data_IF_910813957044
#
_entry.id   IF_910813957044
#
_cell.length_a   1.000
_cell.length_b   1.000
_cell.length_c   1.000
_cell.angle_alpha   90.00
_cell.angle_beta   90.00
_cell.angle_gamma   90.00
#
_symmetry.space_group_name_H-M   'P 1'
#
loop_
_entity.id
_entity.type
_entity.pdbx_description
1 polymer ?
#
# COMPACT_ATOMS: atom_id res chain seq x y z
N UNK A 1 4.33 -0.16 -8.84
CA UNK A 1 2.75 -0.55 -7.70
C UNK A 1 3.85 -0.58 -6.65
N UNK A 2 2.33 0.19 -5.95
CA UNK A 2 2.82 -0.10 -4.42
C UNK A 2 1.69 -0.91 -4.18
N UNK A 3 2.24 -2.43 -3.62
CA UNK A 3 2.07 -3.18 -3.26
C UNK A 3 1.25 -3.53 -1.73
N UNK A 4 0.35 -2.88 -1.12
CA UNK A 4 -0.06 -3.10 0.27
C UNK A 4 -0.12 -4.22 1.21
N UNK A 5 0.56 -5.23 1.22
CA UNK A 5 0.06 -6.23 1.59
C UNK A 5 0.46 -6.62 3.53
N UNK A 6 -0.82 -6.49 3.78
CA UNK A 6 -0.88 -6.73 5.28
C UNK A 6 -1.21 -7.84 5.96
N UNK A 7 -1.02 -8.94 6.79
CA UNK A 7 -0.88 -9.78 7.21
C UNK A 7 -1.57 -9.87 8.86
N UNK A 8 -2.47 -10.52 9.40
CA UNK A 8 -3.44 -11.02 10.39
C UNK A 8 -4.22 -12.03 10.54
N UNK A 9 -3.87 -13.39 10.60
CA UNK A 9 -4.18 -14.30 10.34
C UNK A 9 -5.75 -14.73 10.18
N UNK A 10 -6.46 -15.07 8.93
CA UNK A 10 -7.54 -16.15 8.91
C UNK A 10 -9.31 -15.80 8.69
N UNK A 11 -9.34 -15.50 7.76
CA UNK A 11 -10.54 -15.84 6.52
C UNK A 11 -12.04 -15.17 6.19
N UNK A 12 -11.84 -14.32 5.17
CA UNK A 12 -12.95 -14.06 4.19
C UNK A 12 -14.46 -13.23 4.32
N UNK A 13 -15.08 -12.55 3.94
CA UNK A 13 -15.07 -11.84 2.37
C UNK A 13 -16.15 -10.07 2.61
N UNK A 14 -15.56 -9.06 1.50
CA UNK A 14 -16.50 -8.30 1.47
C UNK A 14 -17.58 -7.63 2.50
N UNK A 15 -17.86 -7.70 3.19
CA UNK A 15 -18.69 -7.11 4.27
C UNK A 15 -18.24 -5.82 4.84
N UNK A 16 -17.40 -4.56 4.46
CA UNK A 16 -16.72 -4.01 5.36
C UNK A 16 -17.42 -3.58 6.92
N UNK A 17 -18.30 -3.35 7.27
CA UNK A 17 -19.24 -3.88 8.15
C UNK A 17 -19.20 -4.88 8.75
N UNK A 18 -19.86 -5.96 8.16
CA UNK A 18 -20.05 -7.42 8.60
C UNK A 18 -18.46 -8.41 8.71
N UNK A 19 -17.68 -8.10 8.09
CA UNK A 19 -16.12 -8.49 8.17
C UNK A 19 -15.26 -7.69 9.25
N UNK A 20 -15.59 -6.58 9.90
CA UNK A 20 -15.72 -6.43 11.14
C UNK A 20 -16.27 -7.00 12.44
N UNK A 21 -17.39 -7.30 12.01
CA UNK A 21 -18.42 -8.04 13.10
C UNK A 21 -18.54 -9.92 12.85
N UNK A 22 -18.16 -10.05 11.95
CA UNK A 22 -17.93 -11.66 11.69
C UNK A 22 -16.57 -12.03 11.81
N UNK A 23 -15.72 -13.12 12.21
CA UNK A 23 -15.15 -13.71 12.28
C UNK A 23 -13.71 -13.24 11.50
N UNK A 24 -12.78 -13.39 12.09
CA UNK A 24 -11.74 -12.94 11.72
C UNK A 24 -11.67 -12.84 9.58
N UNK A 25 -11.04 -11.80 9.50
CA UNK A 25 -11.30 -12.32 7.32
C UNK A 25 -10.06 -11.69 6.82
N UNK A 26 -9.61 -12.28 5.78
CA UNK A 26 -8.83 -11.45 5.17
C UNK A 26 -9.95 -10.93 3.63
N UNK A 27 -9.17 -9.65 3.37
CA UNK A 27 -9.56 -8.87 2.05
C UNK A 27 -8.98 -8.35 1.47
N UNK A 28 -8.96 -8.90 0.38
CA UNK A 28 -7.95 -8.54 -1.06
C UNK A 28 -8.41 -7.92 -2.14
N UNK A 29 -7.99 -6.23 -1.87
CA UNK A 29 -9.00 -5.14 -3.38
C UNK A 29 -7.73 -5.17 -3.93
N UNK A 30 -7.61 -5.24 -5.19
CA UNK A 30 -6.99 -5.26 -6.52
C UNK A 30 -7.53 -3.57 -6.74
N UNK A 31 -6.54 -2.57 -6.83
CA UNK A 31 -6.81 -0.98 -7.36
C UNK A 31 -7.36 -0.36 -5.77
N UNK A 32 -7.18 -0.40 -4.91
CA UNK A 32 -8.58 0.38 -3.95
C UNK A 32 -8.27 1.55 -4.19
N UNK A 33 -7.20 1.84 -4.33
CA UNK A 33 -7.39 4.11 -4.99
C UNK A 33 -8.08 4.36 -6.24
N UNK A 34 -8.50 3.32 -6.42
CA UNK A 34 -8.78 3.69 -8.28
C UNK A 34 -10.61 3.59 -8.29
N UNK A 35 -10.87 5.31 -8.29
CA UNK A 35 -11.82 6.24 -8.42
C UNK A 35 -12.30 6.65 -6.71
N UNK A 36 -11.77 6.02 -5.74
CA UNK A 36 -11.84 6.24 -4.73
C UNK A 36 -11.14 7.58 -3.76
N UNK A 37 -11.85 8.86 -3.31
CA UNK A 37 -10.93 9.89 -2.76
C UNK A 37 -10.16 9.19 -1.42
N UNK A 38 -9.21 10.08 -1.64
CA UNK A 38 -8.04 9.99 -0.68
C UNK A 38 -8.84 9.97 1.17
N UNK A 39 -9.64 11.06 1.52
CA UNK A 39 -10.53 10.99 2.45
C UNK A 39 -10.86 9.78 2.63
N UNK A 40 -11.76 8.95 1.83
CA UNK A 40 -11.84 7.47 1.72
C UNK A 40 -11.51 6.60 2.13
N UNK A 41 -10.16 6.27 1.80
CA UNK A 41 -9.17 5.20 1.63
C UNK A 41 -8.60 5.67 3.53
N UNK A 42 -8.37 6.77 3.86
CA UNK A 42 -8.06 6.64 4.93
C UNK A 42 -8.87 6.44 6.24
N UNK A 43 -10.14 6.89 5.92
CA UNK A 43 -11.66 6.49 6.71
C UNK A 43 -11.24 4.78 6.72
N UNK A 44 -11.16 4.16 5.98
CA UNK A 44 -11.47 2.65 5.95
C UNK A 44 -10.21 2.19 6.50
N UNK A 45 -8.79 2.78 6.21
CA UNK A 45 -7.22 2.32 6.74
C UNK A 45 -8.03 2.42 8.47
N UNK A 46 -8.84 3.51 9.25
CA UNK A 46 -8.09 3.43 10.12
C UNK A 46 -9.41 2.94 10.80
N UNK A 47 -10.36 2.41 10.19
CA UNK A 47 -10.59 1.44 10.53
C UNK A 47 -10.73 -0.07 11.10
N UNK A 48 -9.75 -0.44 9.91
CA UNK A 48 -9.39 -1.74 10.12
C UNK A 48 -7.60 -1.52 11.14
N UNK A 49 -7.23 -0.53 11.25
CA UNK A 49 -5.73 -0.57 12.21
C UNK A 49 -6.91 -0.12 13.91
N UNK A 50 -8.20 0.40 13.83
CA UNK A 50 -8.45 0.49 15.08
C UNK A 50 -9.21 -0.66 15.97
N UNK A 51 -8.45 -1.30 17.21
CA UNK A 51 -9.26 -2.06 18.09
C UNK A 51 -10.95 -2.15 18.31
N UNK A 52 -11.32 -0.50 18.57
CA UNK A 52 -12.58 -0.63 18.66
C UNK A 52 -13.71 -0.78 17.30
N UNK A 53 -13.24 -0.53 16.32
CA UNK A 53 -13.92 -0.82 14.98
C UNK A 53 -14.04 -2.38 14.03
N UNK A 54 -12.21 -2.35 14.89
CA UNK A 54 -12.00 -4.36 14.28
C UNK A 54 -11.27 -5.03 15.49
N UNK A 55 -12.43 -5.40 16.00
CA UNK A 55 -12.11 -6.29 17.21
C UNK A 55 -11.86 -7.44 16.72
N UNK A 56 -12.50 -7.78 15.76
CA UNK A 56 -12.25 -9.65 15.24
C UNK A 56 -10.24 -9.59 14.55
N UNK A 57 -9.38 -8.37 14.59
CA UNK A 57 -8.76 -8.24 13.72
C UNK A 57 -8.49 -8.83 12.38
N UNK A 58 -9.87 -8.18 11.68
CA UNK A 58 -9.87 -8.70 10.10
C UNK A 58 -8.49 -7.88 9.34
N UNK A 59 -8.17 -8.69 8.50
CA UNK A 59 -7.31 -8.10 7.84
C UNK A 59 -7.28 -7.60 6.28
N UNK A 60 -6.49 -6.56 5.82
CA UNK A 60 -7.05 -5.37 4.80
C UNK A 60 -5.52 -5.51 4.00
N UNK A 61 -6.04 -6.50 2.54
CA UNK A 61 -4.72 -6.43 1.86
C UNK A 61 -4.80 -5.46 0.60
N UNK A 62 -4.11 -4.91 -0.03
CA UNK A 62 -4.75 -3.94 -1.04
C UNK A 62 -3.53 -3.35 -1.95
N UNK A 63 -3.31 -3.41 -3.21
CA UNK A 63 -3.01 -3.07 -4.15
C UNK A 63 -3.18 -1.45 -4.40
N UNK A 64 -2.21 -0.61 -4.36
CA UNK A 64 -2.45 0.97 -4.68
C UNK A 64 -1.60 1.51 -5.66
N UNK A 65 -2.15 2.57 -6.33
CA UNK A 65 -1.10 3.60 -6.91
C UNK A 65 -0.31 4.95 -6.40
N UNK A 66 -1.41 5.47 -5.18
CA UNK A 66 -1.69 6.35 -4.68
C UNK A 66 -0.53 6.62 -3.75
N UNK A 67 -0.03 7.21 -3.64
CA UNK A 67 1.36 7.37 -2.83
C UNK A 67 1.01 8.32 -1.46
N UNK A 68 -0.27 8.51 -1.53
CA UNK A 68 -0.45 9.24 -0.12
C UNK A 68 -0.23 7.92 1.09
N UNK A 69 -0.74 6.78 0.67
CA UNK A 69 -0.33 5.48 1.68
C UNK A 69 0.82 5.51 2.63
N UNK A 70 1.81 6.21 2.00
CA UNK A 70 3.01 6.01 2.29
C UNK A 70 3.51 7.06 3.14
N UNK A 71 2.31 7.11 4.06
CA UNK A 71 2.65 8.23 5.34
C UNK A 71 2.74 7.71 6.53
N UNK A 72 3.99 7.73 7.52
CA UNK A 72 4.33 7.13 8.67
C UNK A 72 2.93 7.38 9.72
N UNK A 73 2.44 8.49 9.63
CA UNK A 73 1.31 8.32 10.47
C UNK A 73 0.37 7.63 9.84
N UNK A 74 -0.12 6.79 8.75
CA UNK A 74 -0.72 6.14 8.08
C UNK A 74 -0.91 4.75 8.34
N UNK A 75 0.48 4.33 7.89
CA UNK A 75 1.50 2.58 7.51
C UNK A 75 2.43 2.87 8.49
N UNK A 76 2.75 1.58 9.42
CA UNK A 76 3.99 0.71 9.33
C UNK A 76 5.12 0.53 8.06
N UNK A 77 5.87 0.50 8.32
CA UNK A 77 7.29 -0.22 7.33
C UNK A 77 6.79 -1.88 6.87
N UNK A 78 6.46 -2.51 7.81
CA UNK A 78 6.35 -3.54 7.75
C UNK A 78 4.94 -3.81 6.98
N UNK A 79 4.37 -2.99 6.99
CA UNK A 79 3.07 -2.38 6.54
C UNK A 79 3.03 -2.53 4.83
N UNK A 80 3.92 -1.91 4.38
CA UNK A 80 4.18 -1.64 3.02
C UNK A 80 4.99 -2.59 2.16
N UNK A 81 4.63 -2.84 1.19
CA UNK A 81 5.58 -3.69 0.08
C UNK A 81 5.29 -3.00 -1.67
N UNK A 82 6.30 -3.10 -2.25
CA UNK A 82 6.73 -2.35 -2.80
C UNK A 82 7.01 -3.70 -4.40
N UNK A 83 6.51 -3.17 -5.40
CA UNK A 83 6.25 -4.40 -6.37
C UNK A 83 7.06 -3.70 -7.73
N UNK A 84 8.28 -4.19 -7.79
CA UNK A 84 9.30 -3.85 -9.68
C UNK A 84 9.36 -4.95 -10.18
N UNK A 85 9.43 -4.36 -11.40
CA UNK A 85 9.64 -5.06 -12.58
C UNK A 85 11.29 -4.92 -13.07
N UNK A 86 11.98 -5.87 -13.28
CA UNK A 86 13.43 -5.72 -14.15
C UNK A 86 13.65 -5.34 -15.36
N UNK A 87 14.22 -5.43 -16.31
CA UNK A 87 14.39 -5.31 -17.43
C UNK A 87 13.93 -6.20 -18.40
N UNK A 88 13.84 -7.68 -17.66
CA UNK A 88 13.44 -9.21 -17.93
C UNK A 88 12.52 -9.46 -17.71
N UNK A 89 11.58 -8.53 -17.02
CA UNK A 89 10.12 -8.57 -16.87
C UNK A 89 9.70 -9.07 -15.74
N UNK A 90 10.63 -9.51 -15.13
CA UNK A 90 10.64 -10.36 -13.78
C UNK A 90 9.99 -9.36 -12.72
N UNK A 91 9.12 -10.00 -12.11
CA UNK A 91 8.51 -9.05 -10.85
C UNK A 91 9.21 -9.54 -9.49
N UNK A 92 9.59 -8.28 -8.61
CA UNK A 92 10.58 -8.54 -7.38
C UNK A 92 9.42 -7.90 -6.49
N UNK A 93 9.03 -8.85 -5.36
CA UNK A 93 8.39 -8.08 -4.10
C UNK A 93 9.20 -8.01 -3.05
N UNK A 94 9.36 -6.22 -2.19
CA UNK A 94 10.19 -6.38 -1.04
C UNK A 94 9.40 -5.36 -0.21
N UNK A 95 10.12 -5.36 0.85
CA UNK A 95 9.11 -4.47 2.28
C UNK A 95 10.23 -3.08 2.28
N UNK A 96 9.40 -2.31 2.52
CA UNK A 96 9.84 -1.15 3.21
C UNK A 96 10.63 -1.44 4.37
N UNK A 97 10.25 -2.19 5.16
CA UNK A 97 11.05 -2.80 6.71
C UNK A 97 12.53 -2.97 6.04
N UNK A 98 12.92 -3.67 5.21
CA UNK A 98 14.30 -3.98 4.46
C UNK A 98 15.30 -2.98 4.52
N UNK A 99 14.59 -1.69 3.81
CA UNK A 99 15.35 0.13 4.02
C UNK A 99 15.88 -0.01 5.30
N UNK A 100 17.48 0.61 5.14
CA UNK A 100 17.84 1.26 6.68
C UNK A 100 17.44 2.75 6.62
N UNK A 101 16.64 3.08 7.12
CA UNK A 101 15.98 4.15 7.39
C UNK A 101 17.30 5.18 8.12
N UNK A 102 17.53 6.10 7.75
CA UNK A 102 17.83 6.89 8.42
C UNK A 102 17.16 7.77 8.97
N UNK A 103 16.88 8.66 10.15
CA UNK A 103 15.65 9.33 10.52
C UNK A 103 14.48 10.24 9.77
N UNK A 104 14.94 10.24 8.25
CA UNK A 104 13.98 10.91 7.45
C UNK A 104 12.46 10.10 7.62
N UNK A 105 11.71 10.69 7.95
CA UNK A 105 10.28 10.44 8.66
C UNK A 105 9.43 10.16 7.83
N UNK A 106 9.60 10.91 5.94
CA UNK A 106 9.00 11.02 5.18
C UNK A 106 8.60 10.01 4.02
N UNK A 107 8.32 8.65 3.90
CA UNK A 107 8.01 7.61 3.42
C UNK A 107 8.19 8.13 1.85
N UNK A 108 6.66 8.44 1.56
CA UNK A 108 5.88 9.45 0.19
C UNK A 108 7.24 9.83 -0.91
N UNK A 109 8.21 10.89 0.22
CA UNK A 109 9.04 11.64 -0.77
C UNK A 109 10.13 11.09 -1.01
N UNK A 110 10.51 10.17 -0.20
CA UNK A 110 11.54 8.71 -0.73
C UNK A 110 11.29 7.91 -1.60
N UNK A 111 10.48 7.58 -1.63
CA UNK A 111 9.43 7.10 -2.93
C UNK A 111 9.36 7.60 -3.94
N UNK A 112 9.34 9.04 -4.22
CA UNK A 112 8.99 10.00 -5.24
C UNK A 112 10.93 10.18 -5.92
N UNK A 113 11.49 10.56 -4.57
CA UNK A 113 12.96 10.28 -4.83
C UNK A 113 13.28 9.54 -5.61
N UNK A 114 12.82 8.08 -5.82
CA UNK A 114 13.26 7.09 -6.48
C UNK A 114 14.02 6.03 -5.14
N UNK A 115 14.04 6.03 -4.38
CA UNK A 115 15.15 5.33 -3.34
C UNK A 115 14.47 4.12 -2.78
N UNK A 116 13.13 3.80 -3.43
CA UNK A 116 13.24 2.51 -2.77
C UNK A 116 12.94 2.20 -4.42
N UNK A 117 13.87 2.05 -5.63
CA UNK A 117 13.57 1.26 -6.95
C UNK A 117 12.16 1.21 -7.40
N UNK A 118 11.18 1.88 -6.75
CA UNK A 118 9.82 0.97 -7.07
C UNK A 118 8.88 2.67 -7.98
N UNK A 119 9.87 3.29 -8.63
CA UNK A 119 9.21 4.40 -9.39
C UNK A 119 9.47 3.78 -10.95
N UNK A 120 8.17 4.10 -11.87
CA UNK A 120 8.76 3.83 -13.60
C UNK A 120 9.68 4.77 -13.96
N UNK A 121 10.98 4.09 -14.88
CA UNK A 121 11.54 4.12 -15.32
C UNK A 121 10.85 4.91 -17.04
N UNK A 122 10.72 6.29 -17.26
CA UNK A 122 10.49 6.55 -17.96
C UNK A 122 11.24 7.12 -18.96
N UNK A 123 12.14 6.35 -19.80
CA UNK A 123 13.22 6.15 -20.80
C UNK A 123 12.75 7.23 -21.97
N UNK A 124 11.88 8.15 -21.84
CA UNK A 124 11.95 8.74 -22.97
C UNK A 124 10.79 9.93 -22.81
N UNK A 125 11.25 11.07 -21.26
CA UNK A 125 10.33 12.05 -21.35
C UNK A 125 10.70 13.25 -22.33
N UNK A 126 12.25 13.21 -22.54
CA UNK A 126 12.63 14.51 -23.33
C UNK A 126 11.79 14.48 -25.40
N UNK A 127 11.76 13.51 -25.48
CA UNK A 127 11.40 12.90 -27.14
C UNK A 127 9.44 13.18 -26.97
N UNK A 128 8.90 13.58 -26.19
CA UNK A 128 7.53 13.49 -25.82
C UNK A 128 7.54 15.07 -25.58
N UNK A 129 7.88 15.64 -25.68
CA UNK A 129 8.11 17.63 -25.32
C UNK A 129 8.23 18.56 -26.02
N UNK A 130 9.08 17.45 -27.47
CA UNK A 130 9.79 17.97 -28.54
C UNK A 130 8.64 17.73 -29.91
N UNK A 131 7.30 16.99 -29.74
CA UNK A 131 6.43 17.35 -30.81
C UNK A 131 5.51 18.95 -30.73
#
# INVERSE_FOLDING_TARGET
MISCSFCFGKRSSFHAHFVLDNDCCVLLIDEFDNRVHPLVLSYVWKMYNSKKTNPNNAQLIITAHNTFLLDKDFTRRDQVWFVSKNLREESSIYSLSDYKARKENNYQKQYLEGRFNAIPYISNLDSYYHE
#
